data_IF_299023784342
#
_entry.id   IF_299023784342
#
_cell.length_a   1.000
_cell.length_b   1.000
_cell.length_c   1.000
_cell.angle_alpha   90.00
_cell.angle_beta   90.00
_cell.angle_gamma   90.00
#
_symmetry.space_group_name_H-M   'P 1'
#
loop_
_entity.id
_entity.type
_entity.pdbx_description
1 polymer ?
#
# COMPACT_ATOMS: atom_id res chain seq x y z
N UNK A 1 7.95 -0.10 16.60
CA UNK A 1 7.19 -1.23 15.75
C UNK A 1 7.78 -3.04 15.58
N UNK A 2 7.37 -3.54 16.17
CA UNK A 2 7.72 -5.16 16.24
C UNK A 2 7.09 -5.73 15.06
N UNK A 3 8.03 -5.56 14.21
CA UNK A 3 7.61 -6.41 12.50
C UNK A 3 7.17 -7.88 12.88
N UNK A 4 7.35 -8.51 14.11
CA UNK A 4 7.65 -9.79 13.92
C UNK A 4 5.96 -10.44 14.38
N UNK A 5 5.38 -8.73 14.83
CA UNK A 5 4.08 -9.51 15.07
C UNK A 5 3.10 -9.26 14.00
N UNK A 6 3.74 -9.32 13.26
CA UNK A 6 2.51 -9.00 11.96
C UNK A 6 3.00 -10.59 11.01
N UNK A 7 4.35 -10.94 11.45
CA UNK A 7 4.61 -12.35 11.14
C UNK A 7 3.21 -13.58 10.71
N UNK A 8 2.58 -13.74 11.25
CA UNK A 8 1.44 -15.19 11.00
C UNK A 8 0.68 -14.17 9.86
N UNK A 9 0.28 -13.02 10.09
CA UNK A 9 -0.80 -12.37 8.92
C UNK A 9 0.03 -12.64 7.30
N UNK A 10 1.54 -12.36 7.36
CA UNK A 10 1.99 -12.29 6.42
C UNK A 10 2.26 -13.11 5.72
N UNK A 11 2.44 -14.53 6.87
CA UNK A 11 2.84 -15.88 6.62
C UNK A 11 1.30 -16.11 5.57
N UNK A 12 0.16 -16.37 5.63
CA UNK A 12 -1.14 -16.45 4.72
C UNK A 12 -1.11 -15.83 4.15
N UNK A 13 -0.56 -14.84 3.98
CA UNK A 13 -0.50 -13.74 2.85
C UNK A 13 0.11 -13.99 1.64
N UNK A 14 1.32 -14.51 2.20
CA UNK A 14 2.65 -15.22 1.14
C UNK A 14 1.88 -16.74 0.95
N UNK A 15 1.23 -17.49 1.27
CA UNK A 15 0.93 -18.55 0.94
C UNK A 15 -0.70 -17.89 -0.34
N UNK A 16 -1.13 -17.31 0.08
CA UNK A 16 -2.35 -16.85 -0.89
C UNK A 16 -2.04 -16.63 -2.24
N UNK A 17 -1.40 -15.55 -1.73
CA UNK A 17 -0.87 -15.05 -3.73
C UNK A 17 0.02 -16.32 -4.24
N UNK A 18 1.08 -16.85 -3.43
CA UNK A 18 1.81 -17.63 -4.08
C UNK A 18 0.40 -19.03 -4.71
N UNK A 19 -0.39 -19.57 -4.24
CA UNK A 19 -1.26 -20.16 -4.53
C UNK A 19 -1.94 -19.65 -5.96
N UNK A 20 -2.06 -18.46 -6.03
CA UNK A 20 -2.51 -17.88 -7.12
C UNK A 20 -1.74 -17.18 -8.27
N UNK A 21 -0.72 -17.46 -8.08
CA UNK A 21 0.90 -16.43 -8.96
C UNK A 21 0.35 -15.14 -9.18
N UNK A 22 -0.07 -14.25 -7.84
CA UNK A 22 -0.26 -12.99 -7.78
C UNK A 22 1.08 -12.14 -7.06
N UNK A 23 1.09 -11.17 -7.62
CA UNK A 23 1.78 -10.46 -6.61
C UNK A 23 1.39 -9.07 -6.42
N UNK A 24 1.91 -8.62 -5.17
CA UNK A 24 1.05 -7.62 -4.45
C UNK A 24 2.40 -5.71 -4.72
N UNK A 25 1.45 -5.06 -5.10
CA UNK A 25 1.86 -3.53 -4.66
C UNK A 25 1.46 -2.82 -3.91
N UNK A 26 2.03 -2.34 -2.43
CA UNK A 26 1.67 -1.49 -1.34
C UNK A 26 1.35 0.14 -1.66
N UNK A 27 0.45 1.07 -1.40
CA UNK A 27 0.36 2.31 -1.19
C UNK A 27 0.24 2.64 0.26
N UNK A 28 1.28 3.54 1.19
CA UNK A 28 0.99 3.79 2.05
C UNK A 28 0.68 5.10 2.10
N UNK A 29 0.41 5.63 3.12
CA UNK A 29 0.33 7.30 3.87
C UNK A 29 0.35 6.74 5.41
N UNK A 30 -0.72 6.87 6.11
CA UNK A 30 0.21 6.98 7.87
C UNK A 30 0.67 6.09 7.72
N UNK A 31 0.83 4.44 7.33
CA UNK A 31 1.36 3.70 8.05
C UNK A 31 3.19 3.79 7.86
N UNK A 32 3.68 4.97 6.81
CA UNK A 32 5.29 5.26 6.58
C UNK A 32 5.84 4.10 6.19
N UNK A 33 5.19 3.07 5.03
CA UNK A 33 6.29 1.90 5.18
C UNK A 33 6.41 0.87 5.98
N UNK A 34 5.22 0.53 6.61
CA UNK A 34 5.28 -0.76 7.76
C UNK A 34 4.47 -1.60 7.07
N UNK A 35 3.96 -1.91 6.14
CA UNK A 35 3.30 -2.80 5.36
C UNK A 35 4.53 -3.41 4.71
N UNK A 36 4.85 -2.44 3.68
CA UNK A 36 6.40 -3.01 3.06
C UNK A 36 7.21 -3.80 3.79
N UNK A 37 7.44 -2.86 5.02
CA UNK A 37 8.46 -3.74 5.69
C UNK A 37 8.22 -5.11 6.69
N UNK A 38 6.85 -5.17 6.93
CA UNK A 38 6.54 -6.70 7.58
C UNK A 38 6.64 -7.87 6.12
N UNK A 39 5.85 -7.16 4.97
CA UNK A 39 5.74 -7.89 3.73
C UNK A 39 7.73 -8.23 3.55
N UNK A 40 8.79 -7.61 3.81
CA UNK A 40 9.57 -7.93 3.02
C UNK A 40 10.22 -8.48 4.17
N UNK A 41 10.56 -8.24 5.65
CA UNK A 41 10.55 -9.14 6.74
C UNK A 41 10.72 -10.79 6.11
N UNK A 42 10.00 -10.83 5.62
CA UNK A 42 9.75 -12.89 5.65
C UNK A 42 10.14 -12.76 4.62
N UNK A 43 11.75 -13.96 4.47
CA UNK A 43 12.38 -14.61 3.57
C UNK A 43 11.32 -15.03 2.19
N UNK A 44 11.91 -14.77 1.02
CA UNK A 44 11.18 -15.13 0.13
C UNK A 44 10.20 -14.10 -0.89
N UNK A 45 9.46 -13.00 0.06
CA UNK A 45 9.00 -12.33 -0.39
C UNK A 45 9.30 -11.49 -1.69
N UNK A 46 10.66 -11.80 -2.66
CA UNK A 46 10.44 -11.29 -3.72
C UNK A 46 9.89 -11.94 -4.62
N UNK A 47 8.78 -12.96 -3.98
CA UNK A 47 8.36 -13.81 -5.16
C UNK A 47 6.94 -13.24 -5.35
N UNK A 48 6.51 -12.70 -4.15
CA UNK A 48 5.02 -12.16 -4.01
C UNK A 48 4.67 -10.86 -3.62
N UNK A 49 5.93 -9.93 -3.78
CA UNK A 49 5.84 -8.41 -2.97
C UNK A 49 6.54 -7.79 -3.78
N UNK A 50 5.64 -7.42 -4.66
CA UNK A 50 6.43 -6.12 -6.23
C UNK A 50 6.93 -4.98 -5.93
N UNK A 51 6.41 -4.04 -5.19
CA UNK A 51 6.79 -2.56 -4.83
C UNK A 51 5.81 -1.88 -3.77
N UNK A 52 6.19 -1.19 -3.04
CA UNK A 52 5.88 -0.16 -2.25
C UNK A 52 5.78 1.27 -2.82
N UNK A 53 4.44 2.07 -2.22
CA UNK A 53 4.89 3.29 -2.36
C UNK A 53 4.44 4.45 -1.52
N UNK A 54 5.19 5.06 -0.82
CA UNK A 54 5.25 5.60 0.44
C UNK A 54 4.62 6.95 -0.01
N UNK A 55 3.71 7.56 0.31
CA UNK A 55 3.00 8.61 -0.31
C UNK A 55 2.23 9.36 0.77
N UNK A 56 2.91 9.76 1.90
CA UNK A 56 2.30 10.34 3.47
C UNK A 56 1.62 11.82 3.29
N UNK A 57 2.10 13.08 2.30
CA UNK A 57 1.93 14.19 1.83
C UNK A 57 0.58 13.66 0.79
N UNK A 58 0.00 14.83 0.89
CA UNK A 58 -1.07 14.98 -0.09
C UNK A 58 -0.26 15.12 -1.64
N UNK A 59 0.65 15.91 -1.80
CA UNK A 59 1.29 16.07 -2.73
C UNK A 59 1.74 15.20 -3.22
N UNK A 60 2.00 14.06 -2.51
CA UNK A 60 3.59 13.04 -2.87
C UNK A 60 1.99 11.88 -3.52
N UNK A 61 0.60 11.79 -2.83
CA UNK A 61 -0.45 11.23 -3.66
C UNK A 61 -0.86 11.35 -4.77
N UNK A 62 -0.71 12.66 -5.04
CA UNK A 62 -0.74 13.08 -6.57
C UNK A 62 0.51 13.01 -7.34
N UNK A 63 1.91 13.13 -6.69
CA UNK A 63 2.71 12.92 -8.10
C UNK A 63 3.23 11.20 -8.01
N UNK A 64 3.19 10.39 -6.88
CA UNK A 64 3.43 9.54 -7.21
C UNK A 64 2.79 8.18 -7.66
N UNK A 65 1.03 8.56 -7.37
CA UNK A 65 -0.19 7.85 -7.43
C UNK A 65 -0.78 8.40 -8.68
N UNK A 66 -1.00 9.31 -8.85
CA UNK A 66 -1.78 10.49 -9.54
C UNK A 66 -2.98 10.50 -9.41
N UNK A 67 -2.80 10.46 -8.00
CA UNK A 67 -4.61 10.84 -7.19
C UNK A 67 -4.85 12.30 -7.50
N UNK A 68 -5.85 12.51 -7.71
CA UNK A 68 -6.12 13.86 -8.42
C UNK A 68 -6.25 15.10 -7.00
N UNK A 69 -5.72 16.12 -7.18
CA UNK A 69 -5.85 17.08 -6.42
C UNK A 69 -6.94 17.44 -5.98
N UNK A 70 -7.97 17.38 -6.83
CA UNK A 70 -9.14 18.07 -6.43
C UNK A 70 -10.38 16.69 -5.82
N UNK A 71 -9.76 15.28 -5.89
CA UNK A 71 -10.34 14.33 -5.13
C UNK A 71 -10.27 14.39 -3.59
N UNK A 72 -8.82 14.91 -3.72
CA UNK A 72 -8.34 15.21 -2.33
C UNK A 72 -8.94 16.20 -1.95
N UNK A 73 -9.14 17.17 -2.47
CA UNK A 73 -10.05 18.51 -1.54
C UNK A 73 -11.06 18.24 -1.37
N UNK A 74 -12.11 17.64 -2.24
CA UNK A 74 -13.65 17.56 -2.11
C UNK A 74 -13.91 16.59 -1.13
N UNK A 75 -12.79 15.19 -0.92
CA UNK A 75 -13.24 14.10 0.05
C UNK A 75 -12.37 13.91 1.35
N UNK A 76 -11.41 14.86 0.98
CA UNK A 76 -10.12 14.37 2.61
C UNK A 76 -8.96 13.23 1.97
N UNK A 77 -8.15 13.34 2.72
CA UNK A 77 -6.90 12.26 2.42
C UNK A 77 -7.16 11.45 3.05
N UNK A 78 -8.58 11.24 4.12
CA UNK A 78 -8.48 10.02 4.74
C UNK A 78 -9.69 10.00 4.52
N UNK A 79 -10.53 9.18 3.35
CA UNK A 79 -11.71 8.63 2.33
C UNK A 79 -11.36 7.49 1.55
N UNK A 80 -12.33 6.75 1.53
CA UNK A 80 -12.48 6.07 0.24
C UNK A 80 -12.13 6.32 -0.95
N UNK A 81 -12.66 7.26 -1.28
CA UNK A 81 -12.33 7.52 -2.48
C UNK A 81 -10.90 7.94 -2.96
N UNK A 82 -9.94 8.27 -1.84
CA UNK A 82 -8.84 8.53 -2.01
C UNK A 82 -8.32 7.31 -1.84
N UNK A 83 -8.35 6.52 -0.75
CA UNK A 83 -7.62 4.97 -0.73
C UNK A 83 -7.79 4.19 -2.54
N UNK A 84 -9.08 4.39 -2.78
CA UNK A 84 -9.20 3.62 -3.96
C UNK A 84 -8.32 4.38 -5.44
N UNK A 85 -8.40 5.92 -5.15
CA UNK A 85 -7.45 6.01 -5.96
C UNK A 85 -5.90 5.95 -6.00
N UNK A 86 -5.88 5.77 -4.77
CA UNK A 86 -3.88 5.42 -3.92
C UNK A 86 -3.97 3.77 -4.70
N UNK A 87 -5.19 3.21 -4.85
CA UNK A 87 -5.18 1.68 -5.32
C UNK A 87 -4.66 1.52 -6.71
N UNK A 88 -5.77 2.14 -7.68
CA UNK A 88 -5.55 2.49 -8.79
C UNK A 88 -4.41 2.79 -9.21
N UNK A 89 -3.62 3.95 -8.75
CA UNK A 89 -1.95 4.43 -9.24
C UNK A 89 -0.98 3.40 -8.61
N UNK A 90 -1.47 2.91 -7.48
CA UNK A 90 -0.10 2.03 -7.71
C UNK A 90 -0.49 0.88 -8.54
N UNK A 91 -1.56 -0.11 -9.14
CA UNK A 91 -1.48 -0.92 -9.94
C UNK A 91 -1.15 -0.47 -10.84
N UNK A 92 -1.57 1.01 -11.60
CA UNK A 92 -1.25 1.61 -13.06
C UNK A 92 0.25 1.89 -12.69
N UNK A 93 1.45 1.99 -11.73
CA UNK A 93 2.97 2.39 -11.83
C UNK A 93 2.86 1.07 -11.90
N UNK A 94 2.80 -0.05 -11.24
CA UNK A 94 3.28 -1.35 -11.21
C UNK A 94 2.81 -2.30 -12.64
N UNK A 95 2.04 -1.74 -13.66
CA UNK A 95 1.99 -2.55 -14.44
C UNK A 95 1.12 -3.79 -14.50
N UNK A 96 1.98 -4.85 -15.71
CA UNK A 96 1.71 -5.84 -15.41
C UNK A 96 2.46 -6.92 -14.18
N UNK A 97 3.54 -6.23 -13.47
CA UNK A 97 4.65 -6.86 -12.30
C UNK A 97 3.80 -6.94 -11.14
N UNK A 98 2.89 -6.21 -10.86
CA UNK A 98 1.95 -6.74 -9.45
C UNK A 98 -0.03 -6.90 -10.16
N UNK A 99 -0.50 -8.08 -9.93
CA UNK A 99 -1.72 -7.90 -10.46
C UNK A 99 -2.84 -7.34 -9.33
N UNK A 100 -2.09 -6.91 -8.18
CA UNK A 100 -3.08 -6.87 -6.67
C UNK A 100 -2.23 -5.42 -6.05
N UNK A 101 -3.71 -4.63 -5.53
CA UNK A 101 -2.95 -3.70 -4.65
C UNK A 101 -3.79 -2.96 -3.36
N UNK A 102 -2.64 -2.88 -2.33
CA UNK A 102 -3.66 -2.88 -1.33
C UNK A 102 -3.25 -1.13 -1.26
N UNK A 103 -3.89 0.15 -0.60
CA UNK A 103 -3.81 1.03 0.12
C UNK A 103 -3.97 1.34 1.23
N UNK A 104 -3.58 2.28 2.08
CA UNK A 104 -4.12 2.98 3.61
C UNK A 104 -3.77 4.28 3.55
N UNK A 105 -4.89 4.76 4.06
CA UNK A 105 -4.80 6.06 4.69
C UNK A 105 -5.47 6.15 5.42
N UNK A 106 -5.25 7.33 6.73
CA UNK A 106 -5.62 7.50 7.94
C UNK A 106 -4.88 8.57 8.76
N UNK A 107 -5.31 8.80 10.00
CA UNK A 107 -5.01 9.90 10.84
C UNK A 107 -3.79 8.53 11.67
N UNK A 108 -2.45 9.52 11.82
CA UNK A 108 -1.66 8.84 12.89
C UNK A 108 -1.00 9.04 13.82
N UNK A 109 -2.20 9.65 14.20
CA UNK A 109 -1.87 10.38 16.13
C UNK A 109 -3.51 10.27 16.67
N UNK A 110 -3.17 11.10 17.86
CA UNK A 110 -4.42 11.77 18.41
C UNK A 110 -4.65 13.07 18.39
N UNK A 111 -6.17 13.13 17.85
CA UNK A 111 -6.38 14.77 17.08
C UNK A 111 -6.49 14.92 15.71
N UNK A 112 -5.55 14.07 14.84
CA UNK A 112 -5.54 13.87 13.79
C UNK A 112 -5.50 14.90 13.02
#
# INVERSE_FOLDING_TARGET
>A
VELLNFAPAVERLARALAARGERLAAAESCTGGLIAAACTARAGSSDWFERGFVTYSNEAKTELLGVPAALIGAHGAVSEEVARAMVAGARAHAQARATLAVAVTGIAGPGG
#
